data_IF_106781243994
#
_entry.id   IF_106781243994
#
_cell.length_a   1.000
_cell.length_b   1.000
_cell.length_c   1.000
_cell.angle_alpha   90.00
_cell.angle_beta   90.00
_cell.angle_gamma   90.00
#
_symmetry.space_group_name_H-M   'P 1'
#
loop_
_entity.id
_entity.type
_entity.pdbx_description
1 polymer ?
#
# COMPACT_ATOMS: atom_id res chain seq x y z
N UNK A 1 -9.24 1.78 -8.05
CA UNK A 1 -9.49 0.27 -7.85
C UNK A 1 -8.25 -0.73 -7.85
N UNK A 2 -8.25 -1.01 -9.08
CA UNK A 2 -7.21 -2.22 -9.14
C UNK A 2 -5.93 -2.35 -8.03
N UNK A 3 -5.30 -0.85 -8.33
CA UNK A 3 -4.35 -0.75 -7.47
C UNK A 3 -4.91 -1.04 -5.83
N UNK A 4 -5.40 -0.88 -5.62
CA UNK A 4 -5.99 -0.55 -3.85
C UNK A 4 -6.23 -2.44 -3.83
N UNK A 5 -7.17 -3.18 -4.63
CA UNK A 5 -7.18 -4.44 -4.39
C UNK A 5 -5.76 -5.47 -4.62
N UNK A 6 -4.70 -5.44 -5.70
CA UNK A 6 -3.89 -5.96 -5.51
C UNK A 6 -2.23 -5.43 -4.35
N UNK A 7 -2.92 -3.68 -3.66
CA UNK A 7 -2.06 -3.88 -2.34
C UNK A 7 -2.53 -4.39 -1.17
N UNK A 8 -3.95 -4.68 -1.25
CA UNK A 8 -4.92 -5.36 0.00
C UNK A 8 -4.42 -6.71 0.05
N UNK A 9 -3.87 -7.46 -1.28
CA UNK A 9 -3.38 -8.97 -1.51
C UNK A 9 -2.05 -9.18 -1.01
N UNK A 10 -1.51 -8.23 -1.75
CA UNK A 10 0.01 -8.14 -1.00
C UNK A 10 -0.01 -7.86 0.79
N UNK A 11 -0.69 -6.62 1.18
CA UNK A 11 -0.70 -6.56 2.91
C UNK A 11 -1.36 -7.82 3.64
N UNK A 12 -2.31 -8.38 2.89
CA UNK A 12 -2.84 -9.83 3.66
C UNK A 12 -1.20 -10.86 3.05
N UNK A 13 -1.26 -11.28 2.12
CA UNK A 13 0.38 -12.27 2.29
C UNK A 13 1.15 -11.79 3.05
N UNK A 14 1.39 -10.30 3.12
CA UNK A 14 2.39 -10.22 4.28
C UNK A 14 2.36 -10.35 5.71
N UNK A 15 0.81 -10.62 5.93
CA UNK A 15 0.38 -10.93 7.15
C UNK A 15 0.11 -9.55 7.67
N UNK A 16 -0.27 -8.38 7.47
CA UNK A 16 -0.45 -7.02 7.79
C UNK A 16 -2.02 -6.76 7.68
N UNK A 17 -2.67 -7.51 6.85
CA UNK A 17 -4.34 -7.62 7.12
C UNK A 17 -4.50 -8.56 7.28
N UNK A 18 -5.53 -9.13 8.18
CA UNK A 18 -6.47 -10.31 8.28
C UNK A 18 -7.12 -10.93 7.22
N UNK A 19 -7.71 -9.60 6.32
CA UNK A 19 -8.69 -9.89 4.71
C UNK A 19 -8.34 -9.14 3.77
N UNK A 20 -9.26 -9.25 3.09
CA UNK A 20 -8.63 -8.33 1.59
C UNK A 20 -10.00 -6.73 1.87
N UNK A 21 -10.54 -6.57 2.87
CA UNK A 21 -11.89 -5.61 3.09
C UNK A 21 -10.44 -4.59 4.13
N UNK A 22 -10.00 -5.36 5.03
CA UNK A 22 -9.19 -4.80 6.06
C UNK A 22 -7.79 -4.23 5.03
N UNK A 23 -7.15 -5.00 4.33
CA UNK A 23 -6.21 -4.76 2.96
C UNK A 23 -6.53 -3.56 2.18
N UNK A 24 -7.86 -3.37 1.89
CA UNK A 24 -8.30 -2.44 1.10
C UNK A 24 -8.63 -1.19 1.87
N UNK A 25 -9.00 -0.87 2.89
CA UNK A 25 -9.32 0.12 3.86
C UNK A 25 -7.35 0.53 4.20
N UNK A 26 -6.59 -0.31 4.11
CA UNK A 26 -5.47 0.02 4.52
C UNK A 26 -4.71 0.68 3.50
N UNK A 27 -4.68 -0.06 2.27
CA UNK A 27 -3.94 0.60 1.21
C UNK A 27 -4.17 1.84 0.77
N UNK A 28 -6.01 1.99 0.46
CA UNK A 28 -6.80 3.42 0.35
C UNK A 28 -6.22 4.51 1.40
N UNK A 29 -6.31 4.04 2.73
CA UNK A 29 -5.85 5.35 3.71
C UNK A 29 -4.09 5.69 3.07
N UNK A 30 -3.43 4.68 2.74
CA UNK A 30 -1.99 5.02 2.68
C UNK A 30 -1.88 5.71 1.14
N UNK A 31 -2.54 5.55 0.09
CA UNK A 31 -2.61 6.08 -1.07
C UNK A 31 -3.38 7.75 -0.84
N UNK A 32 -4.33 7.78 0.00
CA UNK A 32 -4.61 8.50 0.09
C UNK A 32 -4.08 10.00 0.78
N UNK A 33 -3.18 9.63 1.85
CA UNK A 33 -2.73 10.25 2.89
C UNK A 33 -1.58 10.75 2.29
N UNK A 34 -1.13 10.19 0.74
CA UNK A 34 -0.15 10.57 0.49
C UNK A 34 1.59 9.68 0.91
N UNK A 35 0.94 8.76 1.88
CA UNK A 35 2.21 7.67 2.71
C UNK A 35 2.84 6.78 1.07
N UNK A 36 2.06 6.52 0.57
CA UNK A 36 2.43 5.84 -0.61
C UNK A 36 3.26 6.77 -1.63
N UNK A 37 3.55 8.12 -1.65
CA UNK A 37 4.14 8.49 -2.47
C UNK A 37 5.34 9.18 -1.82
N UNK A 38 5.53 9.32 -0.95
CA UNK A 38 6.51 9.52 0.42
C UNK A 38 7.34 8.45 0.15
N UNK A 39 6.56 7.27 0.29
CA UNK A 39 7.99 5.95 -0.08
C UNK A 39 8.17 5.87 -1.50
N UNK A 40 7.85 6.19 -2.23
CA UNK A 40 8.34 6.07 -3.80
C UNK A 40 9.73 7.43 -3.90
N UNK A 41 9.36 8.41 -3.54
CA UNK A 41 10.07 9.14 -3.35
C UNK A 41 11.42 8.97 -2.45
N UNK A 42 11.25 8.30 -1.59
CA UNK A 42 12.31 7.74 -0.60
C UNK A 42 13.31 6.85 -1.44
N UNK A 43 12.36 6.08 -2.36
CA UNK A 43 13.02 4.86 -3.06
C UNK A 43 13.73 5.85 -4.55
N UNK A 44 13.07 6.29 -5.00
CA UNK A 44 14.18 7.36 -6.08
C UNK A 44 15.52 8.32 -5.49
N UNK A 45 15.35 8.23 -4.37
CA UNK A 45 16.17 8.79 -3.17
C UNK A 45 17.57 7.93 -3.18
N UNK A 46 17.59 6.75 -2.51
CA UNK A 46 18.57 6.15 -2.09
C UNK A 46 19.03 5.02 -3.62
N UNK A 47 18.01 4.98 -4.70
CA UNK A 47 18.66 4.54 -5.95
C UNK A 47 19.01 4.99 -7.11
N UNK A 48 18.95 6.86 -7.03
CA UNK A 48 19.72 7.43 -8.09
C UNK A 48 21.09 7.54 -7.76
#
# INVERSE_FOLDING_TARGET
>A
DIVVLNSAAALMVAGKANDLKQGAEMAAASIDSGKAKKALDTLVRICA
#
